data_IF_602255797600
#
_entry.id   IF_602255797600
#
_cell.length_a   1.000
_cell.length_b   1.000
_cell.length_c   1.000
_cell.angle_alpha   90.00
_cell.angle_beta   90.00
_cell.angle_gamma   90.00
#
_symmetry.space_group_name_H-M   'P 1'
#
loop_
_entity.id
_entity.type
_entity.pdbx_description
1 polymer ?
#
# COMPACT_ATOMS: atom_id res chain seq x y z
N UNK A 1 -19.13 1.67 -9.71
CA UNK A 1 -17.94 2.65 -10.55
C UNK A 1 -17.16 2.00 -11.56
N UNK A 2 -16.85 3.11 -12.53
CA UNK A 2 -16.55 2.90 -14.22
C UNK A 2 -14.85 2.18 -13.83
N UNK A 3 -14.94 1.06 -14.79
CA UNK A 3 -14.02 -0.35 -15.01
C UNK A 3 -12.50 0.57 -14.95
N UNK A 4 -12.37 2.08 -15.64
CA UNK A 4 -11.38 2.66 -15.42
C UNK A 4 -10.55 2.41 -14.53
N UNK A 5 -11.13 3.01 -13.35
CA UNK A 5 -10.87 3.84 -11.79
C UNK A 5 -9.69 2.52 -11.35
N UNK A 6 -10.51 1.21 -11.62
CA UNK A 6 -9.76 0.09 -10.92
C UNK A 6 -8.46 -0.06 -12.08
N UNK A 7 -8.03 0.29 -13.06
CA UNK A 7 -7.14 0.26 -14.02
C UNK A 7 -6.01 0.99 -13.70
N UNK A 8 -6.87 2.54 -13.10
CA UNK A 8 -5.80 3.71 -12.88
C UNK A 8 -4.83 2.93 -11.60
N UNK A 9 -6.11 2.79 -10.58
CA UNK A 9 -5.46 2.49 -8.90
C UNK A 9 -4.42 0.85 -9.46
N UNK A 10 -5.01 0.31 -9.88
CA UNK A 10 -3.96 -1.12 -10.34
C UNK A 10 -2.45 -0.48 -10.39
N UNK A 11 -2.38 0.21 -11.91
CA UNK A 11 -1.25 0.72 -12.26
C UNK A 11 -0.13 1.58 -11.42
N UNK A 12 -1.37 2.55 -10.45
CA UNK A 12 -0.49 3.49 -10.03
C UNK A 12 0.34 2.85 -8.61
N UNK A 13 -0.63 1.57 -7.99
CA UNK A 13 0.06 0.44 -6.93
C UNK A 13 1.80 0.27 -7.50
N UNK A 14 1.65 0.06 -8.76
CA UNK A 14 3.27 -0.21 -9.71
C UNK A 14 3.95 0.72 -9.71
N UNK A 15 3.54 1.91 -9.74
CA UNK A 15 4.19 2.87 -9.81
C UNK A 15 4.72 3.54 -8.50
N UNK A 16 4.58 2.93 -7.29
CA UNK A 16 4.37 3.23 -5.88
C UNK A 16 5.19 2.02 -5.81
N UNK A 17 5.05 1.11 -5.77
CA UNK A 17 6.40 -0.07 -5.89
C UNK A 17 7.71 0.35 -6.63
N UNK A 18 8.01 0.87 -7.55
CA UNK A 18 8.65 1.35 -8.48
C UNK A 18 9.47 2.75 -7.48
N UNK A 19 8.46 3.34 -6.59
CA UNK A 19 9.20 4.46 -5.93
C UNK A 19 10.03 3.48 -4.63
N UNK A 20 9.14 2.92 -4.14
CA UNK A 20 9.88 2.16 -2.84
C UNK A 20 11.05 1.24 -3.37
N UNK A 21 10.99 1.10 -4.98
CA UNK A 21 12.24 0.24 -5.00
C UNK A 21 13.45 1.40 -4.96
N UNK A 22 13.60 2.42 -5.46
CA UNK A 22 14.40 3.29 -5.76
C UNK A 22 14.72 4.22 -4.11
N UNK A 23 13.73 4.45 -3.22
CA UNK A 23 13.57 4.21 -2.17
C UNK A 23 14.78 3.37 -1.23
N UNK A 24 14.53 2.31 -1.51
CA UNK A 24 15.60 1.25 -1.31
C UNK A 24 16.92 1.25 -1.98
N UNK A 25 17.02 1.80 -3.27
CA UNK A 25 18.26 1.84 -3.53
C UNK A 25 19.19 3.04 -2.75
N UNK A 26 18.10 3.63 -2.35
CA UNK A 26 19.44 5.11 -1.69
C UNK A 26 19.54 5.02 -0.32
N UNK A 27 18.68 3.85 0.27
CA UNK A 27 19.22 3.42 1.52
C UNK A 27 20.35 2.30 1.75
N UNK A 28 20.58 1.89 0.72
CA UNK A 28 21.62 1.07 0.28
C UNK A 28 22.86 1.78 -0.02
N UNK A 29 22.62 2.90 -0.31
CA UNK A 29 23.61 3.88 -0.47
C UNK A 29 23.86 4.95 0.52
N UNK A 30 23.30 4.58 1.92
CA UNK A 30 23.51 5.76 2.75
C UNK A 30 23.06 7.05 2.95
N UNK A 31 22.07 7.13 1.64
CA UNK A 31 20.96 8.44 0.89
C UNK A 31 19.89 8.44 2.21
N UNK A 32 20.00 8.77 3.31
CA UNK A 32 18.66 8.85 3.98
C UNK A 32 17.73 9.47 4.42
N UNK A 33 18.01 10.42 3.39
CA UNK A 33 17.16 11.79 3.34
C UNK A 33 16.64 11.25 2.09
N UNK A 34 17.15 10.74 1.06
CA UNK A 34 16.01 10.49 -0.08
C UNK A 34 15.64 9.82 0.06
N UNK A 35 15.70 8.52 0.78
CA UNK A 35 15.18 7.69 1.30
C UNK A 35 13.84 8.08 1.86
N UNK A 36 13.65 8.82 2.91
CA UNK A 36 12.72 9.38 3.97
C UNK A 36 11.84 10.44 2.66
N UNK A 37 12.83 11.17 1.89
CA UNK A 37 11.93 11.50 0.37
C UNK A 37 10.71 10.61 0.06
N UNK A 38 11.72 9.64 -0.91
CA UNK A 38 11.03 8.46 -1.41
C UNK A 38 9.67 8.12 -0.87
N UNK A 39 9.90 7.87 0.67
CA UNK A 39 8.90 6.71 1.29
C UNK A 39 7.97 7.87 1.78
N UNK A 40 8.09 9.27 1.60
CA UNK A 40 7.17 10.13 1.98
C UNK A 40 5.64 10.55 0.49
N UNK A 41 6.72 10.24 -0.83
CA UNK A 41 5.92 10.47 -1.78
C UNK A 41 5.34 8.92 -2.19
N UNK A 42 5.86 7.93 -1.69
CA UNK A 42 5.20 6.49 -1.91
C UNK A 42 3.85 6.54 -0.81
N UNK A 43 4.32 6.75 0.51
CA UNK A 43 2.83 6.66 0.95
C UNK A 43 1.88 8.23 0.63
N UNK A 44 2.14 8.90 0.46
CA UNK A 44 0.92 10.13 -0.27
C UNK A 44 0.21 9.41 -1.15
N UNK A 45 1.37 9.23 -2.50
CA UNK A 45 0.89 8.49 -3.75
C UNK A 45 -0.64 7.24 -2.73
N UNK A 46 0.32 6.47 -2.25
CA UNK A 46 -1.05 5.64 -1.39
C UNK A 46 -2.28 6.20 -0.82
N UNK A 47 -1.82 7.21 0.01
CA UNK A 47 -2.92 7.59 0.61
C UNK A 47 -4.10 8.33 -0.19
N UNK A 48 -3.68 8.88 -1.03
CA UNK A 48 -4.89 9.53 -2.11
C UNK A 48 -5.11 8.66 -2.99
N UNK A 49 -4.82 8.04 -3.31
CA UNK A 49 -4.97 6.32 -3.65
C UNK A 49 -6.34 5.55 -2.90
N UNK A 50 -5.99 5.12 -1.60
CA UNK A 50 -6.68 4.62 -0.55
C UNK A 50 -8.11 5.91 -0.03
N UNK A 51 -7.84 6.89 -0.24
CA UNK A 51 -8.87 7.31 0.55
C UNK A 51 -9.86 7.67 -0.91
N UNK A 52 -9.74 8.41 -2.22
CA UNK A 52 -10.04 8.24 -3.38
C UNK A 52 -10.65 7.73 -3.79
N UNK A 53 -10.10 6.25 -3.72
CA UNK A 53 -10.45 4.98 -4.99
C UNK A 53 -11.17 3.77 -3.76
N UNK A 54 -9.87 3.10 -3.36
CA UNK A 54 -9.84 1.95 -2.51
C UNK A 54 -10.86 1.94 -1.62
N UNK A 55 -11.00 2.75 -0.36
CA UNK A 55 -11.60 2.97 0.70
C UNK A 55 -13.59 3.28 0.37
N UNK A 56 -13.52 4.41 -0.95
CA UNK A 56 -14.84 4.54 -1.24
C UNK A 56 -15.51 2.75 -2.22
N UNK A 57 -14.98 2.70 -2.79
CA UNK A 57 -15.22 1.24 -3.49
C UNK A 57 -15.26 -0.13 -2.59
N UNK A 58 -14.55 -0.34 -1.43
CA UNK A 58 -15.03 -0.99 -0.80
C UNK A 58 -15.67 -0.79 0.20
N UNK A 59 -16.34 0.52 1.24
CA UNK A 59 -17.64 0.88 1.60
C UNK A 59 -18.78 0.62 0.39
N UNK A 60 -18.38 0.86 -0.42
CA UNK A 60 -19.94 0.73 -1.81
C UNK A 60 -20.05 -0.68 -2.33
N UNK A 61 -18.99 -1.93 -2.10
CA UNK A 61 -18.88 -2.48 -2.64
C UNK A 61 -20.11 -3.89 -1.57
N UNK A 62 -20.81 -4.23 -2.62
CA UNK A 62 -21.58 -5.60 -2.27
C UNK A 62 -21.03 -6.58 -2.12
N UNK A 63 -20.35 -7.40 -0.61
CA UNK A 63 -19.84 -8.30 -0.59
C UNK A 63 -20.38 -9.79 -0.19
N UNK A 64 -22.02 -9.72 -1.05
CA UNK A 64 -22.80 -11.05 -1.49
C UNK A 64 -23.16 -11.46 -2.20
N UNK A 65 -22.39 -10.82 -3.28
CA UNK A 65 -22.19 -11.03 -4.91
C UNK A 65 -20.92 -12.25 -4.80
N UNK A 66 -19.67 -11.83 -4.25
CA UNK A 66 -18.54 -12.64 -4.02
C UNK A 66 -18.63 -14.28 -3.98
N UNK A 67 -17.86 -14.64 -4.31
CA UNK A 67 -17.76 -16.00 -4.40
C UNK A 67 -17.19 -16.29 -2.85
N UNK A 68 -17.08 -16.75 -1.75
CA UNK A 68 -16.27 -17.22 -0.77
C UNK A 68 -15.00 -16.73 -0.46
N UNK A 69 -14.49 -17.53 -1.55
CA UNK A 69 -12.62 -16.89 -1.59
C UNK A 69 -12.13 -15.89 -1.87
N UNK A 70 -12.90 -15.28 -3.35
CA UNK A 70 -13.05 -14.10 -3.04
C UNK A 70 -12.99 -12.68 -2.11
N UNK A 71 -14.33 -12.91 -1.40
CA UNK A 71 -14.90 -12.65 -0.59
C UNK A 71 -13.43 -11.95 0.45
N UNK A 72 -13.24 -13.70 0.75
CA UNK A 72 -12.23 -13.49 2.25
C UNK A 72 -10.92 -12.81 1.55
N UNK A 73 -10.47 -12.88 0.46
CA UNK A 73 -9.31 -12.29 -0.35
C UNK A 73 -9.17 -10.86 -0.39
N UNK A 74 -10.65 -10.39 -0.08
CA UNK A 74 -10.86 -9.30 -0.71
C UNK A 74 -11.05 -8.63 0.78
N UNK A 75 -11.54 -9.03 2.28
CA UNK A 75 -11.72 -8.44 3.19
C UNK A 75 -10.64 -8.22 4.00
N UNK A 76 -9.05 -9.78 4.10
CA UNK A 76 -7.70 -9.87 3.56
C UNK A 76 -7.30 -8.37 3.32
N UNK A 77 -7.64 -8.65 2.05
CA UNK A 77 -6.89 -6.97 1.74
C UNK A 77 -7.09 -6.07 1.95
N UNK A 78 -8.66 -5.75 2.69
CA UNK A 78 -8.80 -4.44 2.93
C UNK A 78 -8.38 -4.21 3.99
N UNK A 79 -7.99 -4.82 5.26
CA UNK A 79 -7.74 -5.19 6.72
C UNK A 79 -6.28 -4.98 6.67
N UNK A 80 -5.31 -5.48 5.86
CA UNK A 80 -4.22 -5.59 5.80
C UNK A 80 -3.23 -4.26 5.07
N UNK A 81 -3.98 -4.02 3.89
CA UNK A 81 -3.98 -2.59 3.38
C UNK A 81 -3.71 -1.75 4.54
N UNK A 82 -5.06 -1.22 5.07
CA UNK A 82 -5.36 -0.46 5.72
C UNK A 82 -4.81 -0.35 7.04
N UNK A 83 -4.26 -0.99 7.89
CA UNK A 83 -3.02 -1.26 8.76
C UNK A 83 -2.24 -0.84 8.19
N UNK A 84 -1.49 -1.04 7.12
CA UNK A 84 -0.48 -1.05 6.64
C UNK A 84 0.15 0.54 6.38
N UNK A 85 -1.42 1.15 5.87
CA UNK A 85 -1.44 2.37 5.35
C UNK A 85 -1.56 3.52 6.78
N UNK A 86 -1.97 3.00 7.78
CA UNK A 86 -2.35 3.78 9.07
C UNK A 86 -0.87 3.47 9.77
N UNK A 87 -0.11 2.48 9.43
CA UNK A 87 1.63 2.31 10.28
C UNK A 87 2.10 3.58 9.09
N UNK A 88 1.95 3.49 7.68
CA UNK A 88 3.04 4.08 6.69
C UNK A 88 3.12 5.68 6.90
N UNK A 89 1.76 6.06 7.30
CA UNK A 89 1.29 7.92 7.34
C UNK A 89 1.96 7.93 8.89
N UNK A 90 2.11 7.17 9.94
CA UNK A 90 2.55 7.28 11.17
C UNK A 90 4.06 7.45 11.10
N UNK A 91 4.20 6.66 10.52
CA UNK A 91 6.20 6.59 10.00
C UNK A 91 6.38 7.99 9.04
N UNK A 92 5.75 8.65 8.00
CA UNK A 92 6.33 9.64 7.56
C UNK A 92 5.91 11.21 8.71
N UNK A 93 4.54 11.10 9.41
CA UNK A 93 4.32 12.18 10.39
C UNK A 93 5.82 12.16 11.59
N UNK A 94 6.00 10.72 12.22
CA UNK A 94 6.88 10.68 12.54
C UNK A 94 7.92 10.95 12.46
N UNK A 95 8.71 10.94 10.84
CA UNK A 95 9.74 11.11 10.75
C UNK A 95 10.21 12.58 10.00
N UNK A 96 8.94 13.30 9.91
CA UNK A 96 8.69 14.81 9.94
C UNK A 96 9.26 15.37 11.08
N UNK A 97 8.65 14.96 11.98
CA UNK A 97 8.41 15.82 12.77
C UNK A 97 10.43 15.63 13.93
N UNK A 98 10.37 14.23 13.61
CA UNK A 98 12.22 13.96 14.18
C UNK A 98 12.87 13.84 12.65
N UNK A 99 13.61 14.39 12.31
CA UNK A 99 14.49 14.56 11.14
C UNK A 99 16.13 13.47 11.61
N UNK A 100 15.86 13.12 12.72
CA UNK A 100 16.90 12.88 13.13
C UNK A 100 16.91 10.95 13.10
N UNK A 101 18.01 10.65 12.37
CA UNK A 101 18.80 9.44 12.24
C UNK A 101 18.64 8.17 13.44
N UNK A 102 18.61 8.55 14.51
CA UNK A 102 18.09 8.23 16.04
C UNK A 102 16.55 7.54 16.25
N UNK A 103 15.42 8.17 15.48
CA UNK A 103 13.91 8.37 15.14
C UNK A 103 14.03 6.71 14.56
N UNK A 104 14.45 6.83 13.54
CA UNK A 104 14.66 5.90 11.84
C UNK A 104 15.12 4.57 13.11
N UNK A 105 16.35 4.63 13.67
CA UNK A 105 16.94 3.22 13.85
C UNK A 105 15.71 2.26 15.36
N UNK A 106 15.12 3.74 16.06
CA UNK A 106 14.04 2.90 17.06
C UNK A 106 13.02 2.53 16.84
N UNK A 107 12.79 2.93 15.14
CA UNK A 107 11.54 2.61 14.93
C UNK A 107 11.55 1.40 13.55
N UNK A 108 12.82 1.08 13.56
CA UNK A 108 12.67 -0.29 12.30
C UNK A 108 12.05 -1.12 12.03
N UNK A 109 11.49 -2.07 13.44
CA UNK A 109 10.94 -3.05 13.32
C UNK A 109 9.33 -2.47 12.87
N UNK A 110 8.95 -1.08 13.51
CA UNK A 110 7.37 -0.50 12.63
C UNK A 110 7.72 -0.70 11.32
N UNK A 111 8.99 -0.24 10.40
CA UNK A 111 8.88 0.37 9.55
C UNK A 111 9.07 -1.39 8.52
N UNK A 112 9.43 -2.45 8.98
CA UNK A 112 9.50 -3.79 8.69
C UNK A 112 7.93 -4.62 8.66
N UNK A 113 7.63 -4.44 9.42
CA UNK A 113 6.10 -4.42 9.77
C UNK A 113 5.02 -4.05 8.78
N UNK A 114 5.16 -2.75 8.01
CA UNK A 114 4.99 -1.51 7.69
C UNK A 114 5.09 -2.29 5.88
N UNK A 115 6.53 -2.71 5.75
CA UNK A 115 6.67 -2.93 4.07
C UNK A 115 6.27 -4.50 3.76
N UNK A 116 6.42 -5.56 5.15
CA UNK A 116 6.06 -6.63 4.67
C UNK A 116 4.02 -6.91 4.59
N UNK A 117 3.63 -6.18 5.49
CA UNK A 117 1.93 -5.49 5.52
C UNK A 117 1.41 -5.19 3.88
N UNK A 118 2.29 -3.96 3.68
CA UNK A 118 2.04 -3.65 2.52
C UNK A 118 2.70 -4.69 1.41
N UNK A 119 3.26 -5.38 0.88
CA UNK A 119 3.58 -6.38 0.39
C UNK A 119 2.78 -7.45 0.15
N UNK A 120 2.20 -7.98 1.48
CA UNK A 120 1.21 -9.52 1.28
C UNK A 120 -0.04 -8.11 0.87
N UNK A 121 -0.53 -7.28 1.22
CA UNK A 121 -1.70 -6.63 0.62
C UNK A 121 -1.69 -6.51 -1.17
N UNK A 122 -0.56 -6.06 -1.44
CA UNK A 122 -0.32 -5.49 -2.04
C UNK A 122 -0.91 -6.92 -3.72
N UNK A 123 0.24 -7.81 -3.31
CA UNK A 123 -0.25 -9.62 -3.82
C UNK A 123 -1.91 -9.94 -4.00
N UNK A 124 -2.17 -9.49 -2.55
CA UNK A 124 -3.51 -9.83 -2.30
C UNK A 124 -4.58 -8.89 -3.52
N UNK A 125 -3.89 -7.70 -3.64
CA UNK A 125 -5.29 -6.29 -4.30
C UNK A 125 -4.43 -7.16 -5.88
N UNK A 126 -3.25 -7.56 -6.40
CA UNK A 126 -2.96 -8.21 -7.61
C UNK A 126 -4.06 -9.80 -7.69
N UNK A 127 -4.39 -10.36 -7.11
CA UNK A 127 -5.02 -11.52 -6.85
C UNK A 127 -6.65 -11.32 -7.39
N UNK A 128 -6.90 -10.20 -6.14
CA UNK A 128 -8.46 -9.55 -6.33
C UNK A 128 -8.71 -9.55 -7.57
N UNK A 129 -7.60 -8.31 -8.24
CA UNK A 129 -7.82 -7.70 -9.54
C UNK A 129 -7.80 -8.75 -10.66
N UNK A 130 -7.48 -9.51 -10.81
CA UNK A 130 -7.03 -10.73 -11.54
C UNK A 130 -8.20 -11.95 -11.23
N UNK A 131 -8.89 -12.19 -10.35
CA UNK A 131 -10.25 -13.20 -10.04
C UNK A 131 -11.08 -12.08 -10.40
N UNK A 132 -11.58 -10.61 -10.05
CA UNK A 132 -12.63 -9.91 -10.28
C UNK A 132 -12.88 -9.73 -11.77
N UNK A 133 -11.66 -9.53 -12.76
CA UNK A 133 -11.51 -9.63 -14.27
C UNK A 133 -11.68 -11.19 -14.82
N UNK A 134 -11.59 -12.20 -14.21
CA UNK A 134 -11.61 -13.70 -14.42
C UNK A 134 -10.45 -13.78 -15.25
N UNK A 135 -9.26 -13.41 -15.34
CA UNK A 135 -8.17 -13.95 -15.43
C UNK A 135 -7.52 -15.23 -15.34
N UNK A 136 -7.82 -15.32 -13.70
CA UNK A 136 -7.83 -16.62 -12.90
C UNK A 136 -8.92 -17.18 -11.97
N UNK A 137 -9.25 -18.23 -11.92
CA UNK A 137 -10.42 -18.73 -11.36
C UNK A 137 -9.74 -18.87 -9.56
N UNK A 138 -10.11 -18.16 -8.77
CA UNK A 138 -9.62 -18.64 -6.98
C UNK A 138 -10.75 -19.69 -6.30
#
# INVERSE_FOLDING_TARGET
MALWIADVNFVLQFVILGVLSVGLFYKQRGKFVFHGSTMLIAVVLNAVSFFLVMWPSFVAFDFTVLDSPLKVVSLTHGILGGIAEILGLFLVVAWGVQKKMQSCIRRKIVMRITILLWLIALVLGILLYAGLYGIITI
#
